data_IF_052560835607
#
_entry.id   IF_052560835607
#
_cell.length_a   1.000
_cell.length_b   1.000
_cell.length_c   1.000
_cell.angle_alpha   90.00
_cell.angle_beta   90.00
_cell.angle_gamma   90.00
#
_symmetry.space_group_name_H-M   'P 1'
#
loop_
_entity.id
_entity.type
_entity.pdbx_description
1 polymer ?
2 non-polymer ?
3 water ?
#
# COMPACT_ATOMS: atom_id res chain seq x y z
N UNK A 3 -6.88 2.90 6.77
CA UNK A 3 -7.63 2.85 5.46
C UNK A 3 -8.86 3.76 5.43
N UNK A 4 -8.97 4.55 4.37
CA UNK A 4 -10.05 5.53 4.23
C UNK A 4 -11.45 4.90 4.19
N UNK A 5 -12.40 5.39 5.00
CA UNK A 5 -13.83 4.99 4.92
C UNK A 5 -14.09 3.49 5.17
N UNK A 6 -13.36 2.94 6.13
CA UNK A 6 -13.43 1.53 6.47
C UNK A 6 -14.35 1.27 7.67
N UNK A 7 -14.76 0.01 7.81
CA UNK A 7 -15.43 -0.47 9.03
C UNK A 7 -14.48 -0.26 10.21
N UNK A 8 -15.03 0.11 11.36
CA UNK A 8 -14.23 0.32 12.56
C UNK A 8 -14.25 -0.93 13.44
N UNK A 9 -13.15 -1.66 13.43
CA UNK A 9 -13.08 -2.95 14.08
C UNK A 9 -12.06 -2.97 15.19
N UNK A 10 -12.30 -3.87 16.14
CA UNK A 10 -11.55 -3.88 17.37
C UNK A 10 -10.29 -4.70 17.20
N UNK A 11 -9.16 -4.03 17.22
CA UNK A 11 -7.88 -4.67 16.95
C UNK A 11 -7.39 -5.54 18.10
N UNK A 12 -7.94 -5.32 19.30
CA UNK A 12 -7.60 -6.18 20.46
C UNK A 12 -8.23 -7.57 20.39
N UNK A 13 -9.25 -7.75 19.55
CA UNK A 13 -9.92 -9.03 19.37
C UNK A 13 -9.64 -9.64 18.00
N UNK A 14 -8.83 -8.96 17.20
CA UNK A 14 -8.59 -9.38 15.85
C UNK A 14 -7.61 -10.55 15.80
N UNK A 15 -8.05 -11.65 15.25
CA UNK A 15 -7.19 -12.82 15.10
C UNK A 15 -6.37 -12.71 13.84
N UNK A 16 -5.24 -13.39 13.82
CA UNK A 16 -4.34 -13.38 12.65
C UNK A 16 -3.52 -14.69 12.67
N UNK A 17 -3.04 -15.21 11.49
CA UNK A 17 -3.38 -14.55 10.23
C UNK A 17 -4.83 -14.66 9.79
N UNK A 18 -5.32 -13.66 9.04
CA UNK A 18 -6.71 -13.71 8.62
C UNK A 18 -7.00 -12.80 7.46
N UNK A 19 -8.07 -13.14 6.73
CA UNK A 19 -8.61 -12.31 5.66
C UNK A 19 -9.85 -11.61 6.16
N UNK A 20 -9.99 -10.34 5.79
CA UNK A 20 -11.16 -9.56 6.14
C UNK A 20 -11.46 -8.52 5.08
N UNK A 21 -12.73 -8.35 4.77
CA UNK A 21 -13.14 -7.25 3.93
C UNK A 21 -13.03 -5.92 4.69
N UNK A 22 -12.04 -5.11 4.32
CA UNK A 22 -11.83 -3.79 4.92
C UNK A 22 -12.79 -2.72 4.36
N UNK A 23 -13.14 -2.85 3.07
CA UNK A 23 -14.02 -1.90 2.42
C UNK A 23 -14.52 -2.42 1.05
N UNK A 24 -15.74 -2.02 0.71
CA UNK A 24 -16.26 -2.22 -0.62
C UNK A 24 -16.65 -0.87 -1.20
N UNK A 25 -16.62 -0.78 -2.52
CA UNK A 25 -16.90 0.46 -3.22
C UNK A 25 -17.53 0.11 -4.54
N UNK A 26 -18.38 0.99 -5.03
CA UNK A 26 -18.92 0.90 -6.36
C UNK A 26 -18.19 1.88 -7.28
N UNK A 27 -18.15 1.58 -8.57
CA UNK A 27 -17.65 2.53 -9.56
C UNK A 27 -18.84 3.22 -10.23
N UNK A 28 -18.57 4.34 -10.93
CA UNK A 28 -19.65 5.13 -11.54
C UNK A 28 -20.65 4.32 -12.39
N UNK A 29 -20.15 3.34 -13.14
CA UNK A 29 -21.03 2.49 -13.95
C UNK A 29 -21.42 1.18 -13.24
N UNK A 30 -21.16 1.08 -11.95
CA UNK A 30 -21.73 0.02 -11.11
C UNK A 30 -20.87 -1.22 -10.88
N UNK A 31 -19.57 -1.15 -11.15
CA UNK A 31 -18.69 -2.27 -10.80
C UNK A 31 -18.33 -2.21 -9.33
N UNK A 32 -17.88 -3.33 -8.76
CA UNK A 32 -17.44 -3.40 -7.38
C UNK A 32 -15.92 -3.39 -7.22
N UNK A 33 -15.46 -2.66 -6.19
CA UNK A 33 -14.10 -2.71 -5.75
C UNK A 33 -14.11 -3.15 -4.31
N UNK A 34 -13.26 -4.14 -3.99
CA UNK A 34 -13.04 -4.62 -2.63
C UNK A 34 -11.58 -4.43 -2.19
N UNK A 35 -11.39 -3.93 -0.97
CA UNK A 35 -10.10 -3.85 -0.37
C UNK A 35 -10.09 -4.84 0.78
N UNK A 36 -9.11 -5.75 0.76
CA UNK A 36 -8.96 -6.77 1.75
C UNK A 36 -7.84 -6.42 2.72
N UNK A 37 -8.15 -6.64 3.99
CA UNK A 37 -7.21 -6.64 5.08
C UNK A 37 -6.62 -8.03 5.14
N UNK A 38 -5.35 -8.13 4.72
CA UNK A 38 -4.62 -9.38 4.82
C UNK A 38 -3.76 -9.22 6.06
N UNK A 39 -4.28 -9.71 7.19
CA UNK A 39 -3.61 -9.58 8.48
C UNK A 39 -2.63 -10.72 8.73
N UNK A 40 -1.35 -10.40 8.70
CA UNK A 40 -0.31 -11.38 8.89
C UNK A 40 -0.05 -11.62 10.38
N UNK A 41 -0.10 -10.54 11.15
CA UNK A 41 0.33 -10.55 12.56
C UNK A 41 -0.81 -10.09 13.46
N UNK A 42 -0.84 -10.62 14.69
CA UNK A 42 -1.78 -10.16 15.71
C UNK A 42 -1.45 -8.72 16.14
N UNK A 43 -2.41 -7.79 16.00
CA UNK A 43 -2.18 -6.40 16.37
C UNK A 43 -1.57 -6.21 17.76
N UNK A 44 -0.45 -5.49 17.78
CA UNK A 44 0.18 -5.06 19.02
C UNK A 44 0.78 -6.19 19.80
N UNK A 45 0.95 -7.35 19.15
CA UNK A 45 1.72 -8.46 19.73
C UNK A 45 2.87 -8.87 18.83
N UNK A 46 2.68 -8.76 17.52
CA UNK A 46 3.65 -9.21 16.54
C UNK A 46 3.77 -8.19 15.45
N UNK A 47 4.93 -8.20 14.81
CA UNK A 47 5.22 -7.27 13.73
C UNK A 47 6.19 -7.92 12.76
N UNK A 48 5.98 -7.73 11.47
CA UNK A 48 6.94 -8.20 10.46
C UNK A 48 8.12 -7.24 10.39
N UNK A 49 9.34 -7.74 10.18
CA UNK A 49 10.52 -6.87 10.03
C UNK A 49 10.56 -6.12 8.70
N UNK A 50 11.23 -4.97 8.67
CA UNK A 50 11.13 -4.04 7.54
C UNK A 50 11.65 -4.65 6.25
N UNK A 51 12.77 -5.39 6.33
CA UNK A 51 13.40 -5.89 5.13
C UNK A 51 12.58 -7.04 4.56
N UNK A 52 12.15 -7.92 5.44
CA UNK A 52 11.34 -9.05 5.00
C UNK A 52 10.04 -8.60 4.36
N UNK A 53 9.40 -7.59 4.93
CA UNK A 53 8.12 -7.14 4.42
C UNK A 53 8.29 -6.52 3.02
N UNK A 54 9.41 -5.82 2.81
CA UNK A 54 9.71 -5.20 1.52
C UNK A 54 10.02 -6.27 0.47
N UNK A 55 10.86 -7.23 0.82
CA UNK A 55 11.14 -8.32 -0.11
C UNK A 55 9.85 -9.08 -0.46
N UNK A 56 9.07 -9.39 0.57
CA UNK A 56 7.76 -9.99 0.39
C UNK A 56 6.85 -9.18 -0.55
N UNK A 57 6.87 -7.85 -0.43
CA UNK A 57 6.09 -6.96 -1.30
C UNK A 57 6.43 -7.14 -2.80
N UNK A 58 7.71 -7.35 -3.09
CA UNK A 58 8.14 -7.59 -4.48
C UNK A 58 7.59 -8.89 -5.08
N UNK A 59 7.37 -9.88 -4.22
CA UNK A 59 6.97 -11.22 -4.64
C UNK A 59 5.46 -11.42 -4.59
N UNK A 60 4.81 -10.76 -3.63
CA UNK A 60 3.44 -11.06 -3.25
C UNK A 60 2.47 -10.77 -4.36
N UNK A 61 2.66 -9.63 -4.98
CA UNK A 61 1.73 -9.13 -5.99
C UNK A 61 1.64 -10.09 -7.16
N UNK A 62 2.79 -10.51 -7.67
CA UNK A 62 2.85 -11.45 -8.78
C UNK A 62 2.22 -12.79 -8.44
N UNK A 63 2.63 -13.35 -7.31
CA UNK A 63 2.16 -14.65 -6.91
C UNK A 63 0.68 -14.64 -6.62
N UNK A 64 0.21 -13.55 -6.00
CA UNK A 64 -1.22 -13.40 -5.77
C UNK A 64 -1.99 -13.33 -7.08
N UNK A 65 -1.46 -12.58 -8.05
CA UNK A 65 -2.09 -12.51 -9.35
C UNK A 65 -2.19 -13.93 -9.94
N UNK A 66 -1.09 -14.68 -9.86
CA UNK A 66 -1.05 -16.04 -10.44
C UNK A 66 -2.23 -16.88 -9.93
N UNK A 67 -2.53 -16.76 -8.63
CA UNK A 67 -3.51 -17.60 -7.99
C UNK A 67 -4.90 -16.98 -7.82
N UNK A 68 -5.02 -15.66 -7.97
CA UNK A 68 -6.31 -14.97 -7.72
C UNK A 68 -6.95 -14.30 -8.92
N UNK A 69 -6.15 -13.74 -9.82
CA UNK A 69 -6.73 -13.07 -10.99
C UNK A 69 -7.61 -13.98 -11.84
N UNK A 70 -8.57 -13.37 -12.53
CA UNK A 70 -9.45 -14.08 -13.41
C UNK A 70 -10.70 -14.51 -12.69
N UNK A 71 -11.64 -15.09 -13.45
CA UNK A 71 -12.94 -15.46 -12.95
C UNK A 71 -13.56 -14.32 -12.16
N UNK A 72 -13.60 -13.14 -12.75
CA UNK A 72 -14.24 -11.96 -12.16
C UNK A 72 -13.39 -11.08 -11.26
N UNK A 73 -12.11 -11.41 -11.09
CA UNK A 73 -11.25 -10.68 -10.18
C UNK A 73 -10.05 -10.06 -10.87
N UNK A 74 -9.80 -8.78 -10.60
CA UNK A 74 -8.60 -8.15 -11.08
C UNK A 74 -7.93 -7.30 -10.00
N UNK A 75 -6.72 -7.70 -9.61
CA UNK A 75 -6.00 -7.02 -8.56
C UNK A 75 -5.50 -5.69 -9.08
N UNK A 76 -5.72 -4.66 -8.27
CA UNK A 76 -5.23 -3.30 -8.50
C UNK A 76 -3.86 -3.13 -7.83
N UNK A 77 -3.77 -3.45 -6.53
CA UNK A 77 -2.54 -3.22 -5.80
C UNK A 77 -2.53 -3.97 -4.47
N UNK A 78 -1.34 -4.42 -4.11
CA UNK A 78 -1.07 -4.99 -2.79
C UNK A 78 0.05 -4.19 -2.16
N UNK A 79 -0.21 -3.59 -1.00
CA UNK A 79 0.78 -2.75 -0.35
C UNK A 79 0.86 -3.00 1.14
N UNK A 80 2.05 -2.76 1.73
CA UNK A 80 2.15 -2.97 3.17
C UNK A 80 1.39 -1.94 3.99
N UNK A 81 0.96 -2.37 5.16
CA UNK A 81 0.42 -1.50 6.18
C UNK A 81 1.59 -0.89 6.95
N UNK A 82 1.46 0.39 7.31
CA UNK A 82 2.56 1.11 8.01
C UNK A 82 2.83 0.60 9.43
N UNK A 84 2.97 -2.45 9.99
CA UNK A 84 3.70 -3.69 9.67
C UNK A 84 3.07 -5.02 10.18
N UNK A 85 1.75 -5.06 10.33
CA UNK A 85 1.06 -6.27 10.72
C UNK A 85 0.29 -6.88 9.55
N UNK A 86 0.37 -6.31 8.36
CA UNK A 86 -0.36 -6.87 7.22
C UNK A 86 -0.15 -6.11 5.92
N UNK A 87 -0.97 -6.47 4.92
CA UNK A 87 -1.05 -5.79 3.63
C UNK A 87 -2.52 -5.47 3.28
N UNK A 88 -2.75 -4.37 2.57
CA UNK A 88 -4.05 -4.10 1.98
C UNK A 88 -3.99 -4.52 0.53
N UNK A 89 -5.02 -5.20 0.09
CA UNK A 89 -5.11 -5.60 -1.31
C UNK A 89 -6.37 -5.03 -1.86
N UNK A 90 -6.22 -4.18 -2.86
CA UNK A 90 -7.36 -3.60 -3.53
C UNK A 90 -7.56 -4.36 -4.83
N UNK A 91 -8.81 -4.72 -5.13
CA UNK A 91 -9.10 -5.37 -6.39
C UNK A 91 -10.47 -5.01 -6.92
N UNK A 92 -10.63 -5.24 -8.22
CA UNK A 92 -11.89 -5.19 -8.91
C UNK A 92 -12.55 -6.55 -8.79
N UNK A 93 -13.81 -6.57 -8.39
CA UNK A 93 -14.53 -7.82 -8.15
C UNK A 93 -14.89 -8.03 -6.70
N UNK A 94 -15.62 -9.11 -6.47
CA UNK A 94 -16.06 -9.46 -5.11
C UNK A 94 -15.84 -10.94 -4.77
N UNK A 95 -14.57 -11.40 -4.75
CA UNK A 95 -14.32 -12.79 -4.37
C UNK A 95 -14.59 -12.98 -2.89
N UNK A 96 -14.94 -14.18 -2.46
CA UNK A 96 -15.18 -14.35 -1.04
C UNK A 96 -13.88 -14.58 -0.32
N UNK A 97 -13.93 -14.43 1.00
CA UNK A 97 -12.74 -14.36 1.82
C UNK A 97 -11.93 -15.68 1.76
N UNK A 98 -12.60 -16.81 1.69
CA UNK A 98 -11.90 -18.07 1.65
C UNK A 98 -11.16 -18.29 0.34
N UNK A 99 -11.74 -17.79 -0.76
CA UNK A 99 -11.02 -17.78 -2.03
C UNK A 99 -9.75 -16.95 -1.93
N UNK A 100 -9.84 -15.76 -1.36
CA UNK A 100 -8.63 -14.93 -1.11
C UNK A 100 -7.61 -15.62 -0.19
N UNK A 101 -8.10 -16.24 0.87
CA UNK A 101 -7.24 -16.96 1.83
C UNK A 101 -6.47 -18.10 1.12
N UNK A 102 -7.16 -18.86 0.25
CA UNK A 102 -6.53 -19.98 -0.50
C UNK A 102 -5.44 -19.44 -1.44
N UNK A 103 -5.75 -18.36 -2.17
CA UNK A 103 -4.73 -17.76 -3.07
C UNK A 103 -3.54 -17.24 -2.30
N UNK A 104 -3.81 -16.64 -1.14
CA UNK A 104 -2.76 -16.07 -0.28
C UNK A 104 -1.85 -17.18 0.23
N UNK A 105 -2.43 -18.22 0.78
CA UNK A 105 -1.63 -19.39 1.16
C UNK A 105 -0.81 -19.96 -0.01
N UNK A 106 -1.43 -20.10 -1.17
CA UNK A 106 -0.69 -20.57 -2.35
C UNK A 106 0.49 -19.64 -2.67
N UNK A 107 0.27 -18.33 -2.54
CA UNK A 107 1.33 -17.34 -2.76
C UNK A 107 2.46 -17.45 -1.75
N UNK A 108 2.14 -17.71 -0.48
CA UNK A 108 3.19 -17.92 0.53
C UNK A 108 4.02 -19.16 0.23
N UNK A 109 3.37 -20.20 -0.24
CA UNK A 109 4.10 -21.38 -0.72
C UNK A 109 5.07 -21.02 -1.82
N UNK A 110 4.65 -20.20 -2.77
CA UNK A 110 5.53 -19.75 -3.86
C UNK A 110 6.76 -19.00 -3.36
N UNK A 111 6.57 -18.19 -2.31
CA UNK A 111 7.70 -17.47 -1.68
C UNK A 111 8.77 -18.43 -1.20
N UNK A 112 8.33 -19.59 -0.72
CA UNK A 112 9.25 -20.59 -0.18
C UNK A 112 10.15 -21.23 -1.23
N UNK A 113 9.69 -21.26 -2.46
CA UNK A 113 10.51 -21.87 -3.51
C UNK A 113 11.48 -20.86 -4.14
N UNK A 114 11.41 -19.60 -3.74
CA UNK A 114 12.33 -18.61 -4.28
C UNK A 114 13.72 -18.97 -3.76
N UNK A 115 14.68 -19.18 -4.63
CA UNK A 115 15.98 -19.76 -4.18
C UNK A 115 16.98 -18.71 -3.73
N UNK A 116 17.04 -17.60 -4.45
CA UNK A 116 18.05 -16.59 -4.19
C UNK A 116 17.55 -15.20 -4.44
N UNK A 117 18.11 -14.22 -3.72
CA UNK A 117 17.66 -12.87 -3.90
C UNK A 117 17.70 -12.43 -5.37
N UNK A 118 18.34 -13.24 -6.20
CA UNK A 118 18.48 -12.94 -7.60
C UNK A 118 17.24 -13.23 -8.41
N UNK A 119 16.39 -14.11 -7.91
CA UNK A 119 15.21 -14.47 -8.65
C UNK A 119 14.09 -13.47 -8.44
N UNK A 120 14.35 -12.45 -7.63
CA UNK A 120 13.26 -11.60 -7.11
C UNK A 120 12.98 -10.49 -8.12
N UNK A 121 11.70 -10.32 -8.52
CA UNK A 121 11.45 -9.28 -9.52
C UNK A 121 11.81 -7.87 -9.03
N UNK A 122 12.51 -7.14 -9.90
CA UNK A 122 12.79 -5.72 -9.73
C UNK A 122 13.68 -5.37 -8.53
N UNK A 123 14.41 -6.34 -8.01
CA UNK A 123 15.32 -6.08 -6.90
C UNK A 123 16.68 -5.61 -7.41
N UNK A 124 16.72 -4.35 -7.83
CA UNK A 124 17.95 -3.74 -8.31
C UNK A 124 17.83 -2.23 -8.19
N UNK A 125 18.93 -1.52 -8.40
CA UNK A 125 18.95 -0.09 -8.26
C UNK A 125 18.04 0.64 -9.28
N UNK A 126 17.78 0.03 -10.43
CA UNK A 126 17.01 0.68 -11.47
C UNK A 126 15.52 0.58 -11.25
N UNK A 127 15.10 -0.28 -10.34
CA UNK A 127 13.68 -0.64 -10.23
C UNK A 127 13.09 -0.74 -8.83
N UNK A 128 13.88 -0.38 -7.83
CA UNK A 128 13.48 -0.45 -6.43
C UNK A 128 13.98 0.83 -5.77
N UNK A 129 13.11 1.47 -5.00
CA UNK A 129 13.44 2.71 -4.32
C UNK A 129 14.53 2.57 -3.27
N UNK A 130 14.62 1.42 -2.63
CA UNK A 130 15.58 1.20 -1.54
C UNK A 130 16.08 -0.25 -1.59
N UNK A 131 16.96 -0.48 -2.56
CA UNK A 131 17.31 -1.81 -2.99
C UNK A 131 18.18 -2.58 -2.03
N UNK A 132 18.83 -1.87 -1.11
CA UNK A 132 19.56 -2.54 -0.04
C UNK A 132 18.62 -3.13 1.01
N UNK A 133 17.39 -2.59 1.11
CA UNK A 133 16.48 -2.93 2.22
C UNK A 133 15.67 -4.19 1.97
N UNK A 134 16.38 -5.31 1.93
CA UNK A 134 15.82 -6.60 1.51
C UNK A 134 16.38 -7.78 2.28
N UNK A 135 15.55 -8.79 2.43
CA UNK A 135 15.93 -10.04 3.09
C UNK A 135 15.00 -11.14 2.61
N UNK A 136 15.54 -12.04 1.79
CA UNK A 136 14.75 -13.18 1.32
C UNK A 136 14.46 -14.14 2.48
N UNK A 137 15.43 -14.36 3.37
CA UNK A 137 15.21 -15.25 4.50
C UNK A 137 14.12 -14.74 5.48
N UNK A 138 14.04 -13.43 5.68
CA UNK A 138 12.96 -12.87 6.48
C UNK A 138 11.62 -13.03 5.79
N UNK A 139 11.59 -12.80 4.47
CA UNK A 139 10.36 -12.97 3.71
C UNK A 139 9.86 -14.41 3.74
N UNK A 140 10.79 -15.34 3.68
CA UNK A 140 10.46 -16.74 3.77
C UNK A 140 9.98 -17.11 5.19
N UNK A 141 10.58 -16.54 6.22
CA UNK A 141 10.08 -16.79 7.59
C UNK A 141 8.62 -16.36 7.75
N UNK A 142 8.29 -15.20 7.18
CA UNK A 142 6.94 -14.68 7.25
C UNK A 142 6.00 -15.64 6.50
N UNK A 143 6.36 -16.01 5.30
CA UNK A 143 5.52 -16.86 4.46
C UNK A 143 5.32 -18.16 5.16
N UNK A 144 6.39 -18.65 5.78
CA UNK A 144 6.36 -19.93 6.46
C UNK A 144 5.38 -19.91 7.64
N UNK A 145 5.43 -18.82 8.44
CA UNK A 145 4.52 -18.57 9.61
C UNK A 145 3.03 -18.51 9.21
N UNK A 146 2.75 -17.89 8.07
CA UNK A 146 1.39 -17.93 7.57
C UNK A 146 0.94 -19.36 7.32
N UNK A 147 1.79 -20.17 6.71
CA UNK A 147 1.39 -21.55 6.41
C UNK A 147 1.28 -22.37 7.66
N UNK A 148 2.17 -22.13 8.64
CA UNK A 148 2.11 -22.84 9.95
C UNK A 148 0.88 -22.51 10.74
N UNK A 149 0.47 -21.24 10.70
CA UNK A 149 -0.64 -20.75 11.52
C UNK A 149 -1.99 -20.93 10.82
N UNK A 150 -1.98 -21.09 9.49
CA UNK A 150 -3.18 -21.03 8.67
C UNK A 150 -3.79 -19.64 8.69
N UNK A 151 -4.83 -19.46 7.87
CA UNK A 151 -5.46 -18.19 7.63
C UNK A 151 -6.95 -18.26 7.89
N UNK A 152 -7.38 -17.56 8.94
CA UNK A 152 -8.79 -17.46 9.32
C UNK A 152 -9.55 -16.42 8.45
N UNK A 153 -10.88 -16.51 8.44
CA UNK A 153 -11.71 -15.42 7.90
C UNK A 153 -12.28 -14.60 9.06
N UNK A 154 -12.03 -13.29 9.07
CA UNK A 154 -12.58 -12.42 10.11
C UNK A 154 -13.87 -11.70 9.65
N UNK A 155 -14.76 -11.51 10.62
CA UNK A 155 -16.04 -10.93 10.38
C UNK A 155 -16.05 -9.48 10.87
N UNK A 156 -16.61 -8.59 10.09
CA UNK A 156 -16.74 -7.23 10.55
C UNK A 156 -17.77 -7.09 11.64
N UNK A 157 -18.82 -7.92 11.54
CA UNK A 157 -19.87 -8.01 12.55
C UNK A 157 -19.29 -8.45 13.87
N UNK A 158 -18.45 -9.49 13.87
CA UNK A 158 -17.91 -10.00 15.14
C UNK A 158 -16.95 -8.96 15.78
N UNK A 159 -16.22 -8.20 14.95
CA UNK A 159 -15.17 -7.32 15.49
C UNK A 159 -15.63 -5.87 15.65
N UNK A 160 -16.89 -5.60 15.32
CA UNK A 160 -17.43 -4.24 15.39
C UNK A 160 -17.21 -3.64 16.77
N UNK A 161 -16.70 -2.41 16.82
CA UNK A 161 -16.58 -1.70 18.10
C UNK A 161 -17.97 -1.23 18.60
N UNK A 162 -18.35 -1.60 19.85
CA UNK A 162 -19.68 -1.18 20.36
C UNK A 162 -19.70 0.30 20.77
N UNK A 163 -20.91 0.85 20.91
CA UNK A 163 -21.14 2.27 21.27
C UNK A 163 -20.34 2.70 22.49
N UNK A 164 -20.39 1.85 23.52
CA UNK A 164 -19.68 2.07 24.78
C UNK A 164 -18.18 2.27 24.61
N UNK A 165 -17.53 1.42 23.83
CA UNK A 165 -16.10 1.55 23.66
C UNK A 165 -15.71 2.72 22.73
N UNK A 166 -16.56 3.07 21.77
CA UNK A 166 -16.22 4.17 20.89
C UNK A 166 -16.30 5.44 21.70
N UNK A 167 -17.20 5.45 22.66
CA UNK A 167 -17.36 6.62 23.50
C UNK A 167 -16.08 6.78 24.26
N UNK A 168 -15.79 5.80 25.09
CA UNK A 168 -14.60 5.81 25.92
C UNK A 168 -13.35 6.33 25.22
N UNK A 169 -13.41 6.55 23.90
CA UNK A 169 -12.34 7.20 23.15
C UNK A 169 -12.74 8.61 22.78
N UNK B 3 -4.27 -3.13 -16.43
CA UNK B 3 -4.63 -3.63 -17.80
C UNK B 3 -4.49 -2.61 -18.98
N UNK B 4 -4.57 -1.31 -18.73
CA UNK B 4 -4.38 -0.33 -19.82
C UNK B 4 -2.90 -0.11 -20.03
N UNK B 5 -2.24 0.34 -18.97
CA UNK B 5 -0.83 0.69 -19.04
C UNK B 5 -0.23 0.67 -17.67
N UNK B 6 0.90 -0.01 -17.53
CA UNK B 6 1.70 0.00 -16.32
C UNK B 6 3.07 0.35 -16.90
N UNK B 7 4.01 0.77 -16.06
CA UNK B 7 5.27 1.28 -16.59
C UNK B 7 6.49 0.88 -15.75
N UNK B 8 7.51 0.37 -16.42
CA UNK B 8 8.77 0.11 -15.74
C UNK B 8 9.68 1.30 -15.98
N UNK B 9 9.95 2.02 -14.91
CA UNK B 9 10.73 3.25 -15.02
C UNK B 9 12.04 3.20 -14.25
N UNK B 10 12.96 4.04 -14.69
CA UNK B 10 14.33 4.01 -14.21
C UNK B 10 14.45 4.82 -12.93
N UNK B 11 14.68 4.11 -11.82
CA UNK B 11 14.70 4.76 -10.51
C UNK B 11 15.97 5.58 -10.28
N UNK B 12 17.02 5.33 -11.06
CA UNK B 12 18.26 6.09 -10.95
C UNK B 12 18.11 7.49 -11.52
N UNK B 13 17.05 7.72 -12.28
CA UNK B 13 16.81 9.01 -12.91
C UNK B 13 15.58 9.68 -12.36
N UNK B 14 14.90 9.02 -11.44
CA UNK B 14 13.63 9.52 -10.91
C UNK B 14 13.79 10.70 -9.96
N UNK B 15 13.11 11.81 -10.24
CA UNK B 15 13.16 12.96 -9.39
C UNK B 15 12.05 12.94 -8.33
N UNK B 16 12.29 13.56 -7.17
CA UNK B 16 11.32 13.60 -6.10
C UNK B 16 11.56 14.85 -5.28
N UNK B 17 10.54 15.36 -4.56
CA UNK B 17 9.20 14.77 -4.65
C UNK B 17 8.49 14.91 -5.96
N UNK B 18 7.65 13.95 -6.30
CA UNK B 18 6.97 13.99 -7.60
C UNK B 18 5.76 13.10 -7.67
N UNK B 19 4.85 13.46 -8.58
CA UNK B 19 3.67 12.67 -8.91
C UNK B 19 3.92 12.01 -10.24
N UNK B 20 3.49 10.75 -10.35
CA UNK B 20 3.59 9.99 -11.58
C UNK B 20 2.47 8.98 -11.65
N UNK B 21 1.90 8.83 -12.84
CA UNK B 21 0.95 7.74 -13.09
C UNK B 21 1.68 6.41 -13.13
N UNK B 22 1.51 5.59 -12.12
CA UNK B 22 2.13 4.27 -12.04
C UNK B 22 1.39 3.22 -12.91
N UNK B 23 0.07 3.36 -13.00
CA UNK B 23 -0.77 2.42 -13.71
C UNK B 23 -2.20 2.91 -13.92
N UNK B 24 -2.80 2.49 -15.04
CA UNK B 24 -4.21 2.74 -15.33
C UNK B 24 -4.91 1.41 -15.64
N UNK B 25 -6.19 1.38 -15.32
CA UNK B 25 -6.99 0.15 -15.40
C UNK B 25 -8.42 0.53 -15.72
N UNK B 26 -9.16 -0.39 -16.30
CA UNK B 26 -10.56 -0.21 -16.63
C UNK B 26 -11.39 -1.27 -15.99
N UNK B 27 -12.56 -0.87 -15.50
CA UNK B 27 -13.46 -1.83 -14.90
C UNK B 27 -14.28 -2.45 -16.04
N UNK B 28 -14.96 -3.57 -15.76
CA UNK B 28 -15.81 -4.23 -16.76
C UNK B 28 -16.75 -3.28 -17.51
N UNK B 29 -17.36 -2.33 -16.81
CA UNK B 29 -18.26 -1.37 -17.46
C UNK B 29 -17.54 -0.09 -17.89
N UNK B 30 -16.22 -0.08 -17.83
CA UNK B 30 -15.43 1.01 -18.44
C UNK B 30 -15.02 2.17 -17.54
N UNK B 31 -15.10 2.03 -16.22
CA UNK B 31 -14.59 3.08 -15.32
C UNK B 31 -13.08 3.04 -15.20
N UNK B 32 -12.42 4.20 -15.21
CA UNK B 32 -10.95 4.23 -15.17
C UNK B 32 -10.50 4.19 -13.71
N UNK B 33 -9.48 3.38 -13.44
CA UNK B 33 -8.81 3.37 -12.17
C UNK B 33 -7.36 3.74 -12.42
N UNK B 34 -6.87 4.71 -11.65
CA UNK B 34 -5.49 5.15 -11.71
C UNK B 34 -4.80 4.91 -10.37
N UNK B 35 -3.59 4.40 -10.44
CA UNK B 35 -2.73 4.34 -9.29
C UNK B 35 -1.59 5.33 -9.51
N UNK B 36 -1.42 6.24 -8.55
CA UNK B 36 -0.37 7.25 -8.59
C UNK B 36 0.78 6.86 -7.67
N UNK B 37 1.99 7.05 -8.21
CA UNK B 37 3.25 7.00 -7.47
C UNK B 37 3.46 8.38 -6.88
N UNK B 38 3.33 8.46 -5.57
CA UNK B 38 3.58 9.70 -4.86
C UNK B 38 4.96 9.54 -4.23
N UNK B 39 5.96 10.02 -4.94
CA UNK B 39 7.36 9.84 -4.55
C UNK B 39 7.81 10.97 -3.64
N UNK B 40 8.03 10.62 -2.37
CA UNK B 40 8.44 11.58 -1.38
C UNK B 40 9.95 11.78 -1.42
N UNK B 41 10.67 10.69 -1.66
CA UNK B 41 12.13 10.64 -1.52
C UNK B 41 12.80 10.15 -2.79
N UNK B 42 14.00 10.65 -3.06
CA UNK B 42 14.80 10.19 -4.19
C UNK B 42 15.27 8.77 -3.96
N UNK B 43 14.96 7.85 -4.92
CA UNK B 43 15.30 6.46 -4.76
C UNK B 43 16.79 6.26 -4.39
N UNK B 44 16.99 5.56 -3.30
CA UNK B 44 18.31 5.12 -2.90
C UNK B 44 19.19 6.24 -2.44
N UNK B 45 18.59 7.37 -2.12
CA UNK B 45 19.33 8.48 -1.49
C UNK B 45 18.66 8.93 -0.21
N UNK B 46 17.35 8.77 -0.12
CA UNK B 46 16.61 9.13 1.07
C UNK B 46 15.60 8.07 1.40
N UNK B 47 15.26 7.96 2.68
CA UNK B 47 14.11 7.21 3.13
C UNK B 47 13.38 8.00 4.18
N UNK B 48 12.07 7.81 4.25
CA UNK B 48 11.29 8.28 5.40
C UNK B 48 11.45 7.31 6.56
N UNK B 49 11.41 7.81 7.81
CA UNK B 49 11.51 6.92 9.00
C UNK B 49 10.21 6.20 9.31
N UNK B 50 10.30 5.07 10.00
CA UNK B 50 9.16 4.12 10.10
C UNK B 50 8.00 4.71 10.90
N UNK B 51 8.33 5.43 11.95
CA UNK B 51 7.28 5.96 12.80
C UNK B 51 6.57 7.13 12.13
N UNK B 52 7.35 8.02 11.52
CA UNK B 52 6.76 9.14 10.82
C UNK B 52 5.88 8.73 9.65
N UNK B 53 6.31 7.73 8.90
CA UNK B 53 5.56 7.30 7.75
C UNK B 53 4.20 6.71 8.20
N UNK B 54 4.21 6.02 9.33
CA UNK B 54 3.01 5.40 9.85
C UNK B 54 2.04 6.48 10.32
N UNK B 55 2.57 7.46 11.06
CA UNK B 55 1.72 8.52 11.59
C UNK B 55 1.14 9.29 10.41
N UNK B 56 2.00 9.59 9.45
CA UNK B 56 1.57 10.20 8.19
C UNK B 56 0.44 9.40 7.48
N UNK B 57 0.54 8.09 7.49
CA UNK B 57 -0.49 7.21 6.91
C UNK B 57 -1.89 7.39 7.54
N UNK B 58 -1.92 7.59 8.86
CA UNK B 58 -3.16 7.86 9.60
C UNK B 58 -3.82 9.17 9.18
N UNK B 59 -3.01 10.15 8.77
CA UNK B 59 -3.46 11.51 8.42
C UNK B 59 -3.68 11.74 6.92
N UNK B 60 -2.88 11.07 6.09
CA UNK B 60 -2.76 11.42 4.65
C UNK B 60 -4.04 11.18 3.87
N UNK B 61 -4.65 10.02 4.11
CA UNK B 61 -5.81 9.58 3.33
C UNK B 61 -6.98 10.55 3.52
N UNK B 62 -7.24 10.92 4.77
CA UNK B 62 -8.31 11.88 5.06
C UNK B 62 -8.07 13.23 4.42
N UNK B 63 -6.88 13.77 4.61
CA UNK B 63 -6.56 15.08 4.10
C UNK B 63 -6.56 15.08 2.58
N UNK B 64 -6.10 13.99 1.98
CA UNK B 64 -6.12 13.87 0.51
C UNK B 64 -7.52 13.82 -0.01
N UNK B 65 -8.38 13.09 0.69
CA UNK B 65 -9.76 13.08 0.33
C UNK B 65 -10.33 14.48 0.38
N UNK B 66 -10.07 15.21 1.47
CA UNK B 66 -10.61 16.58 1.63
C UNK B 66 -10.32 17.41 0.38
N UNK B 67 -9.10 17.27 -0.16
CA UNK B 67 -8.65 18.14 -1.23
C UNK B 67 -8.81 17.58 -2.61
N UNK B 68 -8.97 16.26 -2.74
CA UNK B 68 -8.96 15.62 -4.07
C UNK B 68 -10.30 15.01 -4.50
N UNK B 69 -11.06 14.51 -3.55
CA UNK B 69 -12.31 13.88 -3.95
C UNK B 69 -13.23 14.82 -4.68
N UNK B 70 -14.08 14.26 -5.49
CA UNK B 70 -15.12 15.00 -6.18
C UNK B 70 -14.66 15.37 -7.56
N UNK B 71 -15.59 15.91 -8.34
CA UNK B 71 -15.35 16.23 -9.72
C UNK B 71 -14.69 15.08 -10.46
N UNK B 72 -15.33 13.93 -10.36
CA UNK B 72 -14.91 12.75 -11.08
C UNK B 72 -13.90 11.86 -10.39
N UNK B 73 -13.47 12.21 -9.19
CA UNK B 73 -12.41 11.46 -8.49
C UNK B 73 -12.87 10.84 -7.18
N UNK B 74 -12.58 9.55 -6.98
CA UNK B 74 -12.84 8.90 -5.70
C UNK B 74 -11.65 8.03 -5.27
N UNK B 75 -11.02 8.40 -4.17
CA UNK B 75 -9.88 7.66 -3.69
C UNK B 75 -10.33 6.36 -3.10
N UNK B 76 -9.61 5.31 -3.47
CA UNK B 76 -9.76 3.98 -2.96
C UNK B 76 -8.85 3.78 -1.73
N UNK B 77 -7.55 4.05 -1.89
CA UNK B 77 -6.59 3.81 -0.80
C UNK B 77 -5.27 4.50 -1.06
N UNK B 78 -4.67 4.93 0.03
CA UNK B 78 -3.31 5.44 0.03
C UNK B 78 -2.51 4.58 1.01
N UNK B 79 -1.44 3.96 0.53
CA UNK B 79 -0.59 3.14 1.42
C UNK B 79 0.90 3.30 1.16
N UNK B 80 1.70 3.05 2.20
CA UNK B 80 3.13 3.23 2.04
C UNK B 80 3.75 2.20 1.13
N UNK B 81 4.84 2.61 0.49
CA UNK B 81 5.71 1.71 -0.22
C UNK B 81 6.65 1.02 0.78
N UNK B 82 6.93 -0.26 0.56
CA UNK B 82 7.85 -1.03 1.43
C UNK B 82 9.29 -0.51 1.48
N UNK B 84 9.91 2.60 1.49
CA UNK B 84 9.77 3.81 2.30
C UNK B 84 10.17 5.12 1.62
N UNK B 85 10.10 5.16 0.29
CA UNK B 85 10.37 6.36 -0.46
C UNK B 85 9.12 7.06 -0.96
N UNK B 86 7.95 6.51 -0.65
CA UNK B 86 6.71 7.09 -1.17
C UNK B 86 5.47 6.34 -0.74
N UNK B 87 4.34 6.72 -1.35
CA UNK B 87 3.03 6.06 -1.17
C UNK B 87 2.43 5.78 -2.55
N UNK B 88 1.63 4.71 -2.64
CA UNK B 88 0.78 4.50 -3.78
C UNK B 88 -0.62 4.96 -3.44
N UNK B 89 -1.25 5.68 -4.37
CA UNK B 89 -2.62 6.11 -4.20
C UNK B 89 -3.43 5.56 -5.35
N UNK B 90 -4.38 4.72 -5.02
CA UNK B 90 -5.28 4.17 -6.01
C UNK B 90 -6.57 4.96 -5.95
N UNK B 91 -7.12 5.33 -7.10
CA UNK B 91 -8.39 6.00 -7.14
C UNK B 91 -9.18 5.66 -8.38
N UNK B 92 -10.47 5.95 -8.29
CA UNK B 92 -11.39 5.94 -9.42
C UNK B 92 -11.31 7.32 -10.06
N UNK B 93 -11.17 7.36 -11.36
CA UNK B 93 -11.05 8.61 -12.09
C UNK B 93 -9.68 8.80 -12.72
N UNK B 94 -9.54 9.86 -13.48
CA UNK B 94 -8.27 10.17 -14.18
C UNK B 94 -7.86 11.65 -14.02
N UNK B 95 -7.67 12.11 -12.78
CA UNK B 95 -7.20 13.48 -12.59
C UNK B 95 -5.80 13.63 -13.16
N UNK B 96 -5.44 14.82 -13.58
CA UNK B 96 -4.10 15.00 -14.09
C UNK B 96 -3.12 15.20 -12.92
N UNK B 97 -1.85 15.02 -13.22
CA UNK B 97 -0.83 14.89 -12.20
C UNK B 97 -0.66 16.17 -11.39
N UNK B 98 -0.83 17.32 -12.03
CA UNK B 98 -0.72 18.58 -11.31
C UNK B 98 -1.86 18.76 -10.30
N UNK B 99 -3.06 18.29 -10.66
CA UNK B 99 -4.16 18.31 -9.72
C UNK B 99 -3.83 17.47 -8.49
N UNK B 100 -3.30 16.27 -8.70
CA UNK B 100 -2.87 15.43 -7.59
C UNK B 100 -1.74 16.06 -6.76
N UNK B 101 -0.78 16.66 -7.45
CA UNK B 101 0.30 17.38 -6.76
C UNK B 101 -0.22 18.51 -5.85
N UNK B 102 -1.20 19.28 -6.35
CA UNK B 102 -1.77 20.42 -5.56
C UNK B 102 -2.51 19.90 -4.32
N UNK B 103 -3.31 18.85 -4.49
CA UNK B 103 -4.02 18.26 -3.36
C UNK B 103 -3.05 17.69 -2.34
N UNK B 104 -1.98 17.08 -2.83
CA UNK B 104 -0.97 16.45 -1.98
C UNK B 104 -0.31 17.56 -1.18
N UNK B 105 0.14 18.61 -1.84
CA UNK B 105 0.70 19.75 -1.11
C UNK B 105 -0.26 20.32 -0.07
N UNK B 106 -1.52 20.46 -0.43
CA UNK B 106 -2.52 20.97 0.51
C UNK B 106 -2.64 20.03 1.71
N UNK B 107 -2.56 18.73 1.45
CA UNK B 107 -2.60 17.74 2.52
C UNK B 107 -1.41 17.83 3.45
N UNK B 108 -0.23 18.05 2.89
CA UNK B 108 0.97 18.20 3.73
C UNK B 108 0.85 19.44 4.64
N UNK B 109 0.28 20.51 4.10
CA UNK B 109 0.00 21.68 4.90
C UNK B 109 -0.90 21.33 6.08
N UNK B 110 -1.92 20.51 5.82
CA UNK B 110 -2.82 20.05 6.89
C UNK B 110 -2.09 19.28 8.01
N UNK B 111 -1.12 18.45 7.63
CA UNK B 111 -0.31 17.72 8.61
C UNK B 111 0.40 18.66 9.57
N UNK B 112 0.81 19.81 9.05
CA UNK B 112 1.51 20.81 9.85
C UNK B 112 0.66 21.45 10.91
N UNK B 113 -0.64 21.54 10.68
CA UNK B 113 -1.52 22.12 11.72
C UNK B 113 -2.01 21.10 12.75
N UNK B 114 -1.59 19.85 12.66
CA UNK B 114 -1.91 18.86 13.69
C UNK B 114 -1.09 19.24 14.94
N UNK B 115 -1.73 19.57 16.04
CA UNK B 115 -1.00 20.19 17.18
C UNK B 115 -0.40 19.14 18.05
N UNK B 116 -1.25 18.24 18.53
CA UNK B 116 -0.79 17.10 19.29
C UNK B 116 -1.60 15.87 18.85
N UNK B 117 -1.09 14.72 19.21
CA UNK B 117 -1.63 13.43 18.72
C UNK B 117 -3.11 13.14 18.95
N UNK B 118 -3.73 13.80 19.93
CA UNK B 118 -5.17 13.64 20.17
C UNK B 118 -6.01 14.02 18.94
N UNK B 119 -5.44 14.83 18.05
CA UNK B 119 -6.04 15.11 16.75
C UNK B 119 -5.66 14.06 15.67
N UNK B 120 -4.89 13.02 16.02
CA UNK B 120 -4.55 11.96 15.06
C UNK B 120 -5.61 10.88 15.09
N UNK B 121 -6.25 10.61 13.95
CA UNK B 121 -7.31 9.63 13.95
C UNK B 121 -6.78 8.22 14.24
N UNK B 122 -7.55 7.47 15.05
CA UNK B 122 -7.37 6.05 15.27
C UNK B 122 -6.08 5.65 15.91
N UNK B 123 -5.42 6.60 16.56
CA UNK B 123 -4.19 6.31 17.26
C UNK B 123 -4.48 5.75 18.66
N UNK B 124 -4.84 4.48 18.71
CA UNK B 124 -5.08 3.80 19.97
C UNK B 124 -4.96 2.28 19.77
N UNK B 125 -4.98 1.53 20.86
CA UNK B 125 -4.82 0.07 20.76
C UNK B 125 -5.99 -0.60 20.05
N UNK B 126 -7.17 0.03 20.02
CA UNK B 126 -8.34 -0.62 19.45
C UNK B 126 -8.42 -0.47 17.95
N UNK B 127 -7.60 0.42 17.38
CA UNK B 127 -7.75 0.82 15.97
C UNK B 127 -6.49 0.90 15.14
N UNK B 128 -5.37 0.53 15.73
CA UNK B 128 -4.08 0.62 15.07
C UNK B 128 -3.34 -0.68 15.40
N UNK B 129 -2.75 -1.29 14.38
CA UNK B 129 -1.98 -2.52 14.53
C UNK B 129 -0.75 -2.42 15.40
N UNK B 130 -0.10 -1.26 15.40
CA UNK B 130 1.13 -1.10 16.17
C UNK B 130 1.17 0.34 16.71
N UNK B 131 0.39 0.56 17.76
CA UNK B 131 0.00 1.88 18.16
C UNK B 131 1.10 2.65 18.90
N UNK B 132 2.16 1.97 19.33
CA UNK B 132 3.36 2.68 19.83
C UNK B 132 4.27 3.18 18.71
N UNK B 133 4.11 2.67 17.49
CA UNK B 133 5.00 3.01 16.39
C UNK B 133 4.57 4.29 15.66
N UNK B 134 4.66 5.40 16.38
CA UNK B 134 4.16 6.69 15.88
C UNK B 134 5.06 7.83 16.30
N UNK B 135 5.09 8.85 15.45
CA UNK B 135 5.83 10.09 15.70
C UNK B 135 5.20 11.22 14.91
N UNK B 136 4.51 12.12 15.60
CA UNK B 136 3.96 13.27 14.92
C UNK B 136 5.06 14.20 14.40
N UNK B 137 6.10 14.41 15.18
CA UNK B 137 7.18 15.30 14.76
C UNK B 137 7.88 14.77 13.52
N UNK B 138 8.02 13.46 13.40
CA UNK B 138 8.60 12.89 12.17
C UNK B 138 7.68 13.09 10.96
N UNK B 139 6.38 12.87 11.17
CA UNK B 139 5.38 13.07 10.12
C UNK B 139 5.38 14.50 9.64
N UNK B 140 5.52 15.43 10.59
CA UNK B 140 5.55 16.84 10.24
C UNK B 140 6.86 17.22 9.54
N UNK B 141 8.00 16.63 9.93
CA UNK B 141 9.23 16.85 9.17
C UNK B 141 9.08 16.43 7.72
N UNK B 142 8.43 15.29 7.48
CA UNK B 142 8.19 14.79 6.11
C UNK B 142 7.31 15.75 5.32
N UNK B 143 6.18 16.12 5.91
CA UNK B 143 5.25 17.03 5.25
C UNK B 143 5.94 18.36 4.92
N UNK B 144 6.77 18.83 5.84
CA UNK B 144 7.46 20.09 5.69
C UNK B 144 8.45 20.03 4.52
N UNK B 145 9.22 18.93 4.49
CA UNK B 145 10.15 18.66 3.40
C UNK B 145 9.47 18.67 2.00
N UNK B 146 8.27 18.11 1.92
CA UNK B 146 7.55 18.12 0.65
C UNK B 146 7.24 19.54 0.26
N UNK B 147 6.77 20.35 1.21
CA UNK B 147 6.49 21.75 0.90
C UNK B 147 7.77 22.54 0.56
N UNK B 148 8.86 22.26 1.25
CA UNK B 148 10.15 22.93 0.97
C UNK B 148 10.69 22.60 -0.41
N UNK B 149 10.52 21.34 -0.82
CA UNK B 149 11.10 20.82 -2.05
C UNK B 149 10.18 21.02 -3.24
N UNK B 150 8.90 21.26 -2.99
CA UNK B 150 7.87 21.25 -4.01
C UNK B 150 7.74 19.88 -4.65
N UNK B 151 6.74 19.73 -5.51
CA UNK B 151 6.34 18.46 -6.09
C UNK B 151 6.27 18.57 -7.61
N UNK B 152 7.18 17.87 -8.25
CA UNK B 152 7.31 17.82 -9.70
C UNK B 152 6.32 16.80 -10.31
N UNK B 153 6.06 16.92 -11.60
CA UNK B 153 5.34 15.87 -12.33
C UNK B 153 6.38 15.08 -13.10
N UNK B 154 6.44 13.77 -12.84
CA UNK B 154 7.34 12.89 -13.60
C UNK B 154 6.64 12.28 -14.83
N UNK B 155 7.44 12.08 -15.88
CA UNK B 155 6.98 11.56 -17.16
C UNK B 155 7.45 10.12 -17.34
N UNK B 156 6.51 9.25 -17.70
CA UNK B 156 6.79 7.84 -17.84
C UNK B 156 7.60 7.58 -19.07
N UNK B 157 7.35 8.40 -20.07
CA UNK B 157 8.11 8.39 -21.29
C UNK B 157 9.55 8.74 -21.03
N UNK B 158 9.78 9.75 -20.20
CA UNK B 158 11.14 10.14 -19.92
C UNK B 158 11.90 9.14 -19.05
N UNK B 159 11.22 8.43 -18.18
CA UNK B 159 11.91 7.54 -17.26
C UNK B 159 11.90 6.11 -17.74
N UNK B 160 11.30 5.88 -18.91
CA UNK B 160 11.18 4.52 -19.45
C UNK B 160 12.52 3.81 -19.49
N UNK B 161 12.56 2.61 -18.96
CA UNK B 161 13.71 1.77 -19.18
C UNK B 161 13.54 1.23 -20.59
N UNK B 162 14.59 1.39 -21.43
CA UNK B 162 14.44 0.83 -22.77
C UNK B 162 14.42 -0.72 -22.76
N UNK B 163 13.85 -1.31 -23.81
CA UNK B 163 13.72 -2.80 -23.98
C UNK B 163 15.04 -3.57 -23.70
N UNK B 164 16.14 -3.00 -24.19
CA UNK B 164 17.50 -3.55 -24.05
C UNK B 164 17.92 -3.70 -22.59
N UNK B 165 17.72 -2.65 -21.79
CA UNK B 165 18.11 -2.67 -20.38
C UNK B 165 17.23 -3.63 -19.57
N UNK B 166 15.96 -3.76 -19.97
CA UNK B 166 15.03 -4.63 -19.27
C UNK B 166 15.32 -6.10 -19.57
N UNK B 167 15.80 -6.38 -20.77
CA UNK B 167 16.28 -7.72 -21.07
C UNK B 167 17.44 -8.01 -20.13
N UNK B 168 18.46 -7.19 -20.21
CA UNK B 168 19.60 -7.25 -19.33
C UNK B 168 19.28 -7.50 -17.86
N UNK B 169 18.14 -7.00 -17.41
CA UNK B 169 17.76 -7.14 -16.01
C UNK B 169 16.84 -8.33 -15.86
N UNK B 170 16.03 -8.59 -16.86
CA UNK B 170 15.21 -9.77 -16.85
C UNK B 170 16.14 -10.93 -17.01
N UNK B 171 17.20 -10.72 -17.80
CA UNK B 171 18.19 -11.75 -18.07
C UNK B 171 19.12 -11.99 -16.89
N UNK B 172 18.84 -11.39 -15.75
CA UNK B 172 19.53 -11.80 -14.52
C UNK B 172 18.50 -12.31 -13.51
N UNK B 173 17.29 -12.57 -14.00
CA UNK B 173 16.33 -13.37 -13.29
C UNK B 173 16.80 -14.84 -13.37
N UNK B 174 16.42 -15.64 -12.37
CA UNK B 174 16.96 -17.00 -12.15
C UNK B 174 18.43 -17.05 -12.54
#
# INVERSE_FOLDING_TARGET
MPLLDSFAVDHTRMQAPAVRTAKTMNTPHGDAITVFDLRFCIPNKEVMPEKGIHTLEHLFAGFMRDHLNGNGVEIIDISPMGXRTGFYMSLIGTPDEQRVADAWKAAMADVLKVQDQNQIPELNVYQCGTYQMHSLSEAQDIARHILERDVRVNSNKELALPKEKLQELHILEHHHHHH
MPLLDSFAVDHTRMQAPAVRTAKTMNTPHGDAITVFDLRFCIPNKEVMPEKGIHTLEHLFAGFMRDHLNGNGVEIIDISPMGXRTGFYMSLIGTPDEQRVADAWKAAMADVLKVQDQNQIPELNVYQCGTYQMHSLSEAQDIARHILERDVRVNSNKELALPKEKLQELHILEHHHHHH
#
